data_IF_483156256902
#
_entry.id   IF_483156256902
#
_cell.length_a   1.000
_cell.length_b   1.000
_cell.length_c   1.000
_cell.angle_alpha   90.00
_cell.angle_beta   90.00
_cell.angle_gamma   90.00
#
_symmetry.space_group_name_H-M   'P 1'
#
loop_
_entity.id
_entity.type
_entity.pdbx_description
1 polymer ?
#
# COMPACT_ATOMS: atom_id res chain seq x y z
N UNK A 1 -2.89 22.04 -6.87
CA UNK A 1 -1.72 21.21 -6.15
C UNK A 1 -2.30 19.78 -6.30
N UNK A 2 -3.89 19.52 -5.89
CA UNK A 2 -4.48 18.64 -5.17
C UNK A 2 -4.12 16.96 -6.70
N UNK A 3 -4.56 18.02 -7.96
CA UNK A 3 -4.27 17.18 -9.06
C UNK A 3 -3.04 16.66 -9.50
N UNK A 4 -1.84 17.74 -9.09
CA UNK A 4 -0.22 16.90 -9.26
C UNK A 4 -0.42 16.02 -8.28
N UNK A 5 -0.57 15.96 -6.75
CA UNK A 5 -0.33 14.87 -5.93
C UNK A 5 -1.41 14.04 -6.33
N UNK A 6 -2.31 13.66 -6.32
CA UNK A 6 -2.90 12.19 -7.00
C UNK A 6 -2.46 11.86 -8.56
N UNK A 7 -1.51 13.00 -9.33
CA UNK A 7 -0.92 11.94 -10.01
C UNK A 7 0.21 11.50 -10.14
N UNK A 8 0.84 12.44 -9.21
CA UNK A 8 1.84 11.33 -8.25
C UNK A 8 1.41 10.30 -7.66
N UNK A 9 0.71 10.01 -6.68
CA UNK A 9 -0.11 9.04 -6.74
C UNK A 9 -0.16 7.76 -7.45
N UNK A 10 -0.81 7.99 -8.57
CA UNK A 10 -1.15 7.24 -9.85
C UNK A 10 0.69 6.49 -9.73
N UNK A 11 1.61 7.67 -10.73
CA UNK A 11 2.46 7.50 -10.39
C UNK A 11 3.40 5.95 -9.66
N UNK A 12 3.02 6.71 -8.57
CA UNK A 12 3.83 5.66 -7.46
C UNK A 12 2.64 4.26 -7.25
N UNK A 13 1.31 4.48 -7.70
CA UNK A 13 0.82 3.00 -7.91
C UNK A 13 1.51 1.99 -9.01
N UNK A 14 2.32 2.67 -10.12
CA UNK A 14 2.45 2.41 -11.16
C UNK A 14 4.15 1.68 -11.12
N UNK A 15 5.10 2.30 -10.51
CA UNK A 15 6.81 2.13 -10.35
C UNK A 15 6.69 1.81 -8.96
N UNK A 16 5.83 2.18 -8.29
CA UNK A 16 6.07 1.59 -6.94
C UNK A 16 5.34 0.40 -6.25
N UNK A 17 5.76 -0.89 -6.38
CA UNK A 17 5.04 -1.97 -5.57
C UNK A 17 4.82 -2.14 -4.13
N UNK A 18 4.12 -2.62 -4.10
CA UNK A 18 3.12 -2.72 -2.66
C UNK A 18 4.18 -4.17 -2.59
N UNK A 19 4.74 -4.27 -1.42
CA UNK A 19 5.05 -6.36 -1.06
C UNK A 19 5.69 -5.74 0.56
N UNK A 20 5.43 -7.24 0.68
CA UNK A 20 5.93 -7.90 2.55
C UNK A 20 7.23 -9.15 1.65
N UNK A 21 8.35 -8.91 0.74
CA UNK A 21 9.27 -9.95 0.50
C UNK A 21 10.19 -9.80 1.43
N UNK A 22 10.93 -8.49 2.16
CA UNK A 22 11.73 -7.76 2.63
C UNK A 22 11.46 -8.38 4.21
N UNK A 23 9.66 -8.38 4.71
CA UNK A 23 9.65 -9.05 6.22
C UNK A 23 9.40 -10.63 5.56
N UNK A 24 8.79 -11.31 5.07
CA UNK A 24 8.93 -12.81 4.47
C UNK A 24 10.14 -13.49 4.46
N UNK A 25 11.29 -12.82 3.81
CA UNK A 25 12.74 -13.41 3.82
C UNK A 25 13.93 -12.69 4.91
N UNK A 26 13.36 -12.08 5.79
CA UNK A 26 14.04 -11.44 6.77
C UNK A 26 15.51 -11.05 5.96
N UNK A 27 15.40 -9.65 5.69
CA UNK A 27 16.07 -8.97 4.90
C UNK A 27 17.73 -9.39 4.39
N UNK A 28 17.28 -10.43 3.75
CA UNK A 28 18.39 -11.57 2.71
C UNK A 28 18.51 -10.51 1.44
N UNK A 29 19.74 -9.69 1.59
CA UNK A 29 20.55 -9.13 0.76
C UNK A 29 19.89 -8.17 -0.43
N UNK A 30 20.95 -7.79 -1.23
CA UNK A 30 20.84 -6.48 -1.36
C UNK A 30 19.72 -6.01 -2.87
N UNK A 31 18.73 -6.58 -2.81
CA UNK A 31 17.94 -7.06 -3.80
C UNK A 31 16.90 -5.68 -3.42
N UNK A 32 17.09 -4.27 -4.58
CA UNK A 32 16.87 -3.27 -4.76
C UNK A 32 15.28 -3.03 -5.56
N UNK A 33 14.08 -3.91 -5.36
CA UNK A 33 13.43 -3.54 -6.25
C UNK A 33 12.48 -2.21 -5.06
N UNK A 34 12.29 -1.44 -5.76
CA UNK A 34 11.87 -0.52 -5.43
C UNK A 34 10.20 -0.82 -4.18
N UNK A 35 9.62 -0.11 -3.06
CA UNK A 35 8.68 -0.27 -2.55
C UNK A 35 8.58 -0.86 -1.39
N UNK A 36 7.73 -1.79 -0.87
CA UNK A 36 7.20 -2.35 0.26
C UNK A 36 6.19 -2.64 0.73
N UNK A 37 6.07 -2.22 1.92
CA UNK A 37 4.88 -2.20 2.91
C UNK A 37 4.39 -0.53 3.13
N UNK A 38 3.47 -0.43 3.71
CA UNK A 38 2.57 0.69 3.98
C UNK A 38 3.64 1.85 4.34
N UNK A 39 4.22 1.82 5.36
CA UNK A 39 5.67 2.50 5.78
C UNK A 39 6.82 2.89 4.71
N UNK A 40 6.95 1.83 4.26
CA UNK A 40 8.29 2.04 3.47
C UNK A 40 7.62 2.88 1.93
N UNK A 41 6.52 2.64 1.52
CA UNK A 41 6.16 3.33 0.24
C UNK A 41 5.44 5.10 0.59
N UNK A 42 5.16 5.23 2.02
CA UNK A 42 4.17 5.85 2.23
C UNK A 42 5.79 7.48 2.74
N UNK A 43 6.95 6.86 3.30
CA UNK A 43 7.81 7.22 3.22
C UNK A 43 8.91 7.87 1.95
N UNK A 44 8.38 7.29 0.79
CA UNK A 44 9.09 7.69 -0.54
C UNK A 44 8.12 8.36 -0.91
N UNK A 45 6.63 8.29 -0.90
CA UNK A 45 5.76 9.24 -1.35
C UNK A 45 6.05 10.06 -0.69
N UNK A 46 6.06 10.86 0.65
CA UNK A 46 6.16 11.90 1.63
C UNK A 46 7.41 12.58 1.06
N UNK A 47 9.00 12.32 0.89
CA UNK A 47 9.68 13.03 0.19
C UNK A 47 9.32 13.09 -1.13
N UNK A 48 8.90 12.76 -1.79
CA UNK A 48 8.68 13.64 -3.55
C UNK A 48 7.51 14.16 -3.48
N UNK A 49 6.66 13.81 -2.98
CA UNK A 49 5.38 15.38 -2.20
C UNK A 49 6.03 16.01 -1.94
N UNK A 50 6.93 16.51 -1.29
CA UNK A 50 7.61 17.41 -0.19
C UNK A 50 8.36 17.74 -1.48
N UNK A 51 9.50 17.65 -2.44
CA UNK A 51 9.81 17.67 -3.42
C UNK A 51 9.06 18.59 -4.57
N UNK A 52 7.90 18.24 -4.83
CA UNK A 52 6.97 18.78 -6.02
C UNK A 52 6.45 20.24 -4.85
N UNK A 53 7.10 20.32 -3.87
CA UNK A 53 6.07 21.31 -2.58
C UNK A 53 5.47 21.52 -2.28
N UNK A 54 4.69 20.21 -1.88
CA UNK A 54 3.90 19.99 -1.29
C UNK A 54 3.74 20.04 0.72
N UNK A 55 2.63 20.72 0.66
CA UNK A 55 3.15 21.17 2.51
C UNK A 55 2.40 19.53 3.03
N UNK A 56 3.34 18.35 3.19
CA UNK A 56 3.48 17.06 3.58
C UNK A 56 3.56 16.59 4.93
N UNK A 57 3.02 15.59 5.68
CA UNK A 57 3.48 15.13 7.08
C UNK A 57 3.31 13.89 6.61
N UNK A 58 3.92 13.02 7.98
CA UNK A 58 3.25 11.67 8.01
C UNK A 58 2.02 11.56 8.93
N UNK A 59 1.43 10.41 8.52
CA UNK A 59 0.41 10.35 9.40
C UNK A 59 0.12 8.97 9.24
N UNK A 60 -1.18 8.42 10.28
CA UNK A 60 -1.40 7.63 10.86
C UNK A 60 -2.91 6.97 10.80
N UNK A 61 -3.25 5.69 10.19
CA UNK A 61 -4.34 4.80 10.19
C UNK A 61 -5.01 4.12 11.42
N UNK A 62 -6.15 3.45 11.65
CA UNK A 62 -6.71 2.47 12.24
C UNK A 62 -6.76 1.54 11.55
N UNK A 63 -6.35 -0.13 11.50
CA UNK A 63 -7.09 -1.46 10.26
C UNK A 63 -7.40 -2.09 11.67
N UNK A 64 -8.82 -2.53 11.53
CA UNK A 64 -9.36 -3.82 12.29
C UNK A 64 -9.02 -2.94 14.12
N UNK A 65 -9.37 -1.34 14.17
CA UNK A 65 -8.66 -1.30 15.53
C UNK A 65 -6.99 -1.12 15.92
N UNK A 66 -6.87 -1.19 15.36
CA UNK A 66 -4.80 -1.36 15.67
C UNK A 66 -4.64 -0.56 14.38
N UNK A 67 -3.91 0.85 15.10
CA UNK A 67 -2.67 1.69 14.80
C UNK A 67 -1.57 1.46 13.67
N UNK A 68 -1.81 0.49 12.80
CA UNK A 68 -0.74 0.24 12.06
C UNK A 68 -0.28 0.49 10.84
N UNK A 69 -1.21 1.40 10.71
CA UNK A 69 -1.29 1.24 9.06
C UNK A 69 -1.06 3.39 8.92
N UNK A 70 0.05 3.70 7.60
CA UNK A 70 1.26 4.68 7.52
C UNK A 70 0.78 5.11 6.01
N UNK A 71 0.03 6.66 5.94
CA UNK A 71 -0.16 7.79 4.78
C UNK A 71 0.66 8.81 5.01
N UNK A 72 0.29 9.83 3.84
CA UNK A 72 0.68 11.07 4.20
C UNK A 72 -0.46 12.17 4.53
N UNK A 73 -0.25 12.82 5.34
CA UNK A 73 -1.25 13.93 5.44
C UNK A 73 -0.80 15.28 4.60
N UNK A 74 -1.91 16.03 4.04
CA UNK A 74 -1.87 16.97 2.93
C UNK A 74 -2.05 18.20 2.92
N UNK A 75 -1.82 19.22 3.34
CA UNK A 75 -2.60 20.72 3.53
C UNK A 75 -2.12 21.75 2.23
N UNK A 76 -3.89 21.54 1.72
CA UNK A 76 -4.09 22.37 0.56
C UNK A 76 -4.95 23.53 1.00
N UNK A 77 -4.46 24.74 0.35
CA UNK A 77 -5.55 26.16 0.84
C UNK A 77 -5.94 26.11 2.34
N UNK A 78 -5.39 25.57 3.46
CA UNK A 78 -6.09 25.86 4.70
C UNK A 78 -6.61 24.25 5.20
N UNK A 79 -6.94 23.34 3.96
CA UNK A 79 -7.89 21.94 3.65
C UNK A 79 -6.54 21.29 4.48
N UNK A 80 -7.05 19.93 5.21
CA UNK A 80 -6.21 18.80 5.36
C UNK A 80 -7.18 17.53 3.95
N UNK A 81 -5.89 16.76 3.84
CA UNK A 81 -5.92 15.57 2.55
C UNK A 81 -5.03 14.52 3.38
N UNK A 82 -5.93 13.31 2.81
CA UNK A 82 -4.62 11.94 3.65
C UNK A 82 -4.56 11.33 1.69
N UNK A 83 -3.33 11.17 1.51
CA UNK A 83 -2.83 10.25 0.63
C UNK A 83 -2.85 8.81 1.05
N UNK A 84 -3.20 8.02 0.50
CA UNK A 84 -2.98 6.22 1.30
C UNK A 84 -2.60 5.77 -0.34
N UNK A 85 -0.88 5.64 -0.04
CA UNK A 85 -0.32 4.56 -0.93
C UNK A 85 0.13 3.42 -0.65
N UNK A 86 -0.13 2.82 0.55
CA UNK A 86 0.79 1.71 1.05
C UNK A 86 -0.19 0.99 1.55
N UNK A 87 -1.52 1.19 0.99
CA UNK A 87 -2.68 -0.27 1.52
C UNK A 87 -2.38 -0.96 1.04
N UNK A 88 -1.84 -1.61 -0.07
CA UNK A 88 -1.53 -2.64 -1.15
C UNK A 88 -2.69 -2.55 -2.28
N UNK A 89 -4.12 -1.39 -2.19
CA UNK A 89 -4.89 -1.09 -3.31
C UNK A 89 -4.85 0.21 -3.85
N UNK A 90 -5.19 0.37 -5.11
CA UNK A 90 -4.97 1.70 -5.36
C UNK A 90 -5.92 2.88 -5.03
N UNK A 91 -6.14 3.45 -3.78
CA UNK A 91 -6.65 4.48 -3.65
C UNK A 91 -6.12 5.90 -4.28
N UNK A 92 -6.72 6.22 -5.44
CA UNK A 92 -6.39 7.00 -6.40
C UNK A 92 -6.74 8.20 -6.29
N UNK A 93 -7.10 8.64 -5.19
CA UNK A 93 -7.78 10.11 -4.99
C UNK A 93 -7.06 10.16 -3.20
N UNK A 94 -6.85 11.73 -3.42
CA UNK A 94 -6.54 12.05 -2.18
C UNK A 94 -7.99 11.74 -1.40
N UNK A 95 -8.30 11.46 0.28
CA UNK A 95 -9.22 11.69 1.44
C UNK A 95 -9.25 12.90 1.90
N UNK A 96 -10.17 14.02 1.91
CA UNK A 96 -10.33 15.14 2.56
C UNK A 96 -10.93 14.46 3.56
N UNK A 97 -10.10 15.39 5.06
CA UNK A 97 -10.48 15.26 6.13
C UNK A 97 -12.07 16.13 6.63
N UNK A 98 -12.71 16.89 5.64
CA UNK A 98 -13.99 17.42 5.84
C UNK A 98 -15.31 17.10 5.04
N UNK A 99 -14.67 16.58 4.35
CA UNK A 99 -16.01 16.01 3.80
C UNK A 99 -16.09 14.71 2.86
N UNK A 100 -17.10 14.00 2.98
CA UNK A 100 -17.14 12.67 2.20
C UNK A 100 -17.10 12.76 0.51
N UNK A 101 -16.32 11.82 0.12
CA UNK A 101 -15.78 11.31 -1.50
C UNK A 101 -16.34 10.01 -1.86
N UNK A 102 -16.70 9.49 -2.89
CA UNK A 102 -16.55 8.76 -3.89
C UNK A 102 -16.31 8.65 -4.64
N UNK A 103 -15.28 7.64 -5.40
CA UNK A 103 -14.53 7.12 -6.31
C UNK A 103 -14.82 5.68 -6.98
N UNK A 104 -14.30 5.30 -8.52
CA UNK A 104 -13.99 4.30 -8.83
C UNK A 104 -12.75 4.29 -9.56
N UNK A 105 -12.09 2.95 -9.48
CA UNK A 105 -11.20 2.49 -10.44
C UNK A 105 -11.05 0.97 -10.84
N UNK A 106 -10.36 0.30 -11.28
CA UNK A 106 -10.43 -0.76 -11.83
C UNK A 106 -11.72 -1.52 -11.35
N UNK A 107 -13.18 -1.30 -11.36
CA UNK A 107 -14.07 -2.05 -11.16
C UNK A 107 -14.23 -1.77 -9.42
N UNK A 108 -13.46 -1.45 -8.61
CA UNK A 108 -13.19 -1.12 -7.32
C UNK A 108 -13.87 -0.26 -7.08
N UNK A 109 -14.90 -0.25 -5.71
CA UNK A 109 -15.34 1.58 -5.29
C UNK A 109 -14.85 1.57 -3.90
N UNK A 110 -14.35 3.08 -3.45
CA UNK A 110 -13.97 3.79 -2.60
C UNK A 110 -14.92 4.71 -2.50
N UNK A 111 -15.42 5.15 -0.87
CA UNK A 111 -16.38 6.02 -0.37
C UNK A 111 -15.57 6.07 1.08
N UNK A 112 -15.77 7.20 1.22
CA UNK A 112 -15.53 7.77 2.54
C UNK A 112 -17.03 8.29 3.46
N UNK A 113 -16.68 7.63 4.82
CA UNK A 113 -17.74 8.93 5.61
C UNK A 113 -17.00 9.45 6.88
N UNK A 114 -17.07 11.14 6.79
CA UNK A 114 -16.45 12.16 7.32
C UNK A 114 -17.59 12.83 8.58
N UNK A 115 -16.67 12.80 9.75
CA UNK A 115 -16.92 13.28 10.88
C UNK A 115 -15.63 14.24 11.75
N UNK A 116 -15.91 14.99 12.75
CA UNK A 116 -15.47 16.26 12.91
C UNK A 116 -13.81 16.04 13.58
N UNK A 117 -13.96 14.37 13.77
CA UNK A 117 -12.76 13.47 14.42
C UNK A 117 -12.11 11.90 13.43
N UNK A 118 -12.88 11.64 12.47
CA UNK A 118 -12.62 10.53 11.82
C UNK A 118 -13.03 10.63 10.47
N UNK A 119 -12.19 9.91 9.37
CA UNK A 119 -12.51 9.62 8.01
C UNK A 119 -12.40 7.80 8.13
N UNK A 120 -13.46 7.50 8.07
CA UNK A 120 -13.86 6.22 7.29
C UNK A 120 -14.02 5.68 6.09
N UNK A 121 -12.81 5.05 6.00
CA UNK A 121 -12.54 4.54 4.27
C UNK A 121 -13.25 3.43 4.39
N UNK A 122 -14.48 3.00 3.23
CA UNK A 122 -14.70 1.91 2.66
C UNK A 122 -14.49 1.38 1.35
N UNK A 123 -14.29 0.27 1.16
CA UNK A 123 -13.60 0.07 -0.10
C UNK A 123 -14.60 -1.23 -0.56
N UNK A 124 -15.08 -1.39 -1.81
CA UNK A 124 -15.74 -2.02 -2.47
C UNK A 124 -15.25 -2.80 -3.75
N UNK A 125 -15.28 -4.32 -3.40
CA UNK A 125 -14.35 -4.72 -4.20
C UNK A 125 -15.25 -6.48 -4.38
N UNK A 126 -15.72 -6.34 -5.89
CA UNK A 126 -16.44 -7.65 -6.34
C UNK A 126 -17.62 -7.72 -5.83
N UNK A 127 -18.57 -6.47 -5.42
CA UNK A 127 -19.46 -6.21 -5.02
C UNK A 127 -19.62 -6.67 -3.39
N UNK A 128 -19.42 -6.72 -2.77
CA UNK A 128 -18.81 -6.75 -1.46
C UNK A 128 -17.97 -5.69 -0.95
N UNK A 129 -18.70 -4.85 -0.30
CA UNK A 129 -18.17 -2.91 0.70
C UNK A 129 -17.68 -4.14 2.13
N UNK A 130 -16.41 -3.62 2.46
CA UNK A 130 -15.89 -3.51 3.61
C UNK A 130 -15.30 -1.99 4.31
N UNK A 131 -15.64 -2.09 5.78
CA UNK A 131 -14.98 -1.00 6.13
C UNK A 131 -12.68 -1.52 5.83
N UNK A 132 -12.45 -0.31 5.26
CA UNK A 132 -10.75 -0.33 5.47
C UNK A 132 -10.06 0.39 6.34
N UNK A 133 -9.97 0.90 6.08
CA UNK A 133 -9.10 2.08 7.62
C UNK A 133 -10.18 3.06 8.50
N UNK A 134 -9.56 3.58 8.83
CA UNK A 134 -10.29 4.88 9.58
C UNK A 134 -9.02 5.76 10.24
N UNK A 135 -9.56 6.98 9.88
CA UNK A 135 -8.30 7.73 10.09
C UNK A 135 -8.61 8.76 11.32
N UNK A 136 -7.66 8.80 12.19
CA UNK A 136 -8.23 10.32 13.13
C UNK A 136 -7.67 11.53 12.47
N UNK A 137 -8.05 12.55 12.62
CA UNK A 137 -7.86 13.73 12.10
C UNK A 137 -6.84 14.48 12.73
N UNK A 138 -6.91 14.17 13.99
CA UNK A 138 -6.09 15.31 14.69
C UNK A 138 -4.31 14.88 14.46
N UNK A 139 -3.63 16.16 14.11
CA UNK A 139 -2.21 15.37 13.59
C UNK A 139 -1.35 14.83 14.32
N UNK A 140 -0.74 14.01 14.17
CA UNK A 140 0.80 13.80 14.90
C UNK A 140 2.36 14.47 14.73
N UNK A 141 2.95 13.85 15.47
CA UNK A 141 4.65 14.33 15.21
C UNK A 141 4.85 13.20 14.18
N UNK A 142 5.98 13.79 13.35
CA UNK A 142 6.24 13.39 11.70
C UNK A 142 7.48 12.42 12.66
N UNK A 143 8.20 12.78 14.26
CA UNK A 143 9.24 12.53 14.59
C UNK A 143 8.48 10.86 15.56
N UNK A 144 7.00 11.19 16.00
CA UNK A 144 6.87 9.50 16.70
C UNK A 144 6.57 8.69 15.72
N UNK A 145 6.00 9.40 14.41
CA UNK A 145 5.63 8.23 13.59
C UNK A 145 6.72 7.54 13.12
N UNK A 146 7.81 8.31 12.49
CA UNK A 146 9.13 8.16 12.16
C UNK A 146 9.89 6.61 13.16
N UNK A 147 9.59 7.14 14.55
CA UNK A 147 9.89 5.92 15.20
C UNK A 147 9.27 4.52 15.09
N UNK A 148 7.81 5.20 15.23
CA UNK A 148 7.29 4.05 14.84
C UNK A 148 7.24 2.99 14.29
N UNK A 149 7.81 3.61 12.91
CA UNK A 149 8.55 3.08 11.76
C UNK A 149 9.29 2.00 11.48
N UNK A 150 10.18 2.55 12.39
CA UNK A 150 11.61 2.34 12.78
C UNK A 150 12.06 1.24 13.22
N UNK A 151 10.36 0.93 14.82
CA UNK A 151 11.04 -0.12 15.48
C UNK A 151 9.95 -1.07 15.23
N UNK A 152 9.28 -1.07 13.78
CA UNK A 152 8.31 -2.33 12.87
C UNK A 152 8.58 -3.51 13.31
N UNK A 153 9.95 -4.00 12.69
CA UNK A 153 10.87 -5.13 12.81
C UNK A 153 10.96 -5.70 14.37
N UNK A 154 11.05 -4.83 15.58
CA UNK A 154 11.32 -5.13 16.74
C UNK A 154 10.21 -4.89 17.62
N UNK A 155 8.98 -4.56 17.39
CA UNK A 155 7.98 -4.01 18.27
C UNK A 155 7.15 -5.34 18.85
N UNK A 156 7.50 -6.78 18.02
CA UNK A 156 6.38 -7.94 18.66
C UNK A 156 5.02 -7.56 17.88
N UNK A 157 4.87 -6.59 17.04
CA UNK A 157 3.23 -6.44 16.35
C UNK A 157 3.43 -7.29 15.62
N UNK A 158 2.34 -8.06 14.99
CA UNK A 158 1.90 -9.14 14.50
C UNK A 158 1.69 -8.50 13.10
N UNK A 159 1.95 -8.07 12.02
CA UNK A 159 1.10 -7.80 10.71
C UNK A 159 0.26 -8.20 9.99
N UNK A 160 -1.16 -8.37 9.32
CA UNK A 160 -2.12 -8.74 8.74
C UNK A 160 -1.17 -9.90 7.44
N UNK A 161 0.07 -9.37 7.15
CA UNK A 161 0.95 -9.91 5.93
C UNK A 161 1.97 -10.46 6.37
N UNK A 162 2.41 -10.28 7.35
CA UNK A 162 3.16 -11.21 8.11
C UNK A 162 3.85 -12.91 7.24
N UNK A 163 2.56 -13.38 7.11
CA UNK A 163 2.81 -14.74 7.11
C UNK A 163 2.28 -15.17 5.46
N UNK A 164 2.20 -14.58 4.81
CA UNK A 164 1.30 -14.94 2.91
C UNK A 164 2.40 -13.58 2.12
N UNK A 165 2.71 -13.84 1.13
CA UNK A 165 3.00 -13.26 0.01
C UNK A 165 2.49 -12.07 -0.32
N UNK A 166 2.58 -10.76 -0.47
CA UNK A 166 1.65 -10.09 -1.43
C UNK A 166 2.63 -8.88 -2.23
N UNK A 167 1.89 -8.84 -3.14
CA UNK A 167 2.84 -7.85 -4.24
C UNK A 167 2.05 -7.39 -5.02
N UNK A 168 1.40 -5.79 -5.27
CA UNK A 168 0.81 -5.47 -5.94
C UNK A 168 1.21 -4.12 -6.30
N UNK A 169 0.67 -3.73 -7.85
CA UNK A 169 0.83 -2.41 -9.05
C UNK A 169 0.11 -2.58 -9.96
N UNK A 170 -0.15 -1.36 -10.36
CA UNK A 170 -1.13 -0.83 -11.64
C UNK A 170 -0.23 -1.44 -12.89
N UNK A 171 -0.50 -2.28 -13.48
CA UNK A 171 0.18 -2.38 -14.72
C UNK A 171 -0.23 -2.60 -15.88
N UNK A 172 -0.27 -1.49 -16.86
CA UNK A 172 -0.82 -1.40 -17.85
C UNK A 172 -2.88 -0.56 -17.61
N UNK A 173 -3.62 -1.16 -18.10
CA UNK A 173 -5.12 -0.76 -17.89
C UNK A 173 -5.74 -1.45 -16.43
N UNK A 174 -4.65 -2.00 -15.94
CA UNK A 174 -5.32 -3.06 -14.61
C UNK A 174 -4.43 -2.73 -13.13
N UNK A 175 -5.21 -3.25 -12.34
CA UNK A 175 -4.71 -3.51 -11.02
C UNK A 175 -4.12 -5.04 -10.75
N UNK A 176 -3.26 -5.17 -10.22
CA UNK A 176 -2.83 -6.70 -10.48
C UNK A 176 -2.58 -6.93 -8.98
N UNK A 177 -2.91 -8.02 -7.97
CA UNK A 177 -2.50 -8.47 -6.88
C UNK A 177 -1.94 -10.16 -6.88
N UNK A 178 -1.14 -9.73 -6.40
CA UNK A 178 -0.34 -11.68 -6.00
C UNK A 178 -0.63 -11.59 -4.48
N UNK A 179 -1.57 -12.70 -3.96
CA UNK A 179 -1.89 -12.57 -2.67
C UNK A 179 -2.13 -14.18 -2.32
N UNK A 180 -0.66 -14.84 -1.66
CA UNK A 180 -0.17 -16.04 -1.26
C UNK A 180 0.37 -16.55 -2.78
N UNK A 181 -0.48 -17.25 -3.36
CA UNK A 181 -0.08 -18.09 -4.80
C UNK A 181 -1.22 -17.82 -5.65
N UNK A 182 -2.31 -16.61 -5.09
CA UNK A 182 -3.24 -16.06 -6.56
C UNK A 182 -3.09 -14.95 -6.90
N UNK A 183 -2.97 -14.95 -8.27
CA UNK A 183 -2.98 -13.78 -8.66
C UNK A 183 -3.94 -13.14 -9.01
N UNK A 184 -4.43 -12.01 -8.90
CA UNK A 184 -5.78 -11.29 -8.66
C UNK A 184 -5.96 -10.06 -9.83
N UNK A 185 -6.63 -10.02 -10.83
CA UNK A 185 -6.73 -8.58 -11.65
C UNK A 185 -8.33 -8.44 -11.71
N UNK A 186 -7.75 -6.77 -11.66
CA UNK A 186 -8.94 -5.89 -11.59
C UNK A 186 -8.73 -4.91 -12.97
N UNK A 187 -9.86 -4.89 -13.39
CA UNK A 187 -9.95 -3.31 -14.55
C UNK A 187 -11.24 -3.23 -14.86
N UNK A 188 -11.88 -2.29 -15.94
CA UNK A 188 -13.07 -1.77 -15.96
C UNK A 188 -14.00 -2.90 -16.60
N UNK A 189 -13.35 -3.88 -16.98
CA UNK A 189 -13.76 -4.92 -17.80
C UNK A 189 -14.07 -6.15 -16.55
N UNK A 190 -13.72 -5.90 -15.69
CA UNK A 190 -14.30 -7.04 -14.45
C UNK A 190 -12.77 -7.85 -13.75
N UNK A 191 -13.43 -8.43 -12.98
CA UNK A 191 -12.58 -9.26 -12.31
C UNK A 191 -11.80 -11.02 -12.86
N UNK A 192 -10.45 -11.44 -12.81
CA UNK A 192 -10.26 -12.14 -12.71
C UNK A 192 -9.29 -13.13 -11.87
N UNK A 193 -9.00 -14.55 -11.26
CA UNK A 193 -8.42 -14.44 -10.52
C UNK A 193 -7.15 -16.07 -11.18
N UNK A 194 -6.35 -16.28 -10.97
CA UNK A 194 -5.64 -17.57 -11.27
C UNK A 194 -4.94 -18.16 -10.36
N UNK A 195 -4.98 -19.10 -9.70
CA UNK A 195 -3.71 -19.76 -8.99
C UNK A 195 -2.62 -20.65 -9.51
N UNK A 196 -1.58 -20.01 -8.87
CA UNK A 196 0.25 -20.44 -9.31
C UNK A 196 0.39 -21.19 -8.09
N UNK A 197 1.48 -22.07 -8.95
CA UNK A 197 2.37 -23.29 -8.04
C UNK A 197 3.13 -22.23 -7.53
N UNK A 198 3.72 -22.57 -6.41
CA UNK A 198 4.77 -21.89 -5.37
C UNK A 198 5.63 -21.79 -6.40
N UNK A 199 6.64 -22.72 -7.01
CA UNK A 199 7.77 -22.27 -7.76
C UNK A 199 7.36 -21.72 -8.78
N UNK A 200 6.47 -21.43 -9.78
CA UNK A 200 6.46 -20.48 -10.61
C UNK A 200 5.92 -18.94 -10.17
N UNK A 201 5.54 -18.82 -8.54
CA UNK A 201 5.84 -16.99 -8.67
C UNK A 201 6.91 -16.13 -8.86
N UNK A 202 7.95 -16.36 -9.12
CA UNK A 202 8.99 -15.41 -9.01
C UNK A 202 8.88 -15.48 -10.51
N UNK A 203 8.39 -16.27 -11.20
CA UNK A 203 8.56 -16.02 -12.98
C UNK A 203 6.77 -15.18 -13.19
N UNK A 204 6.27 -15.67 -12.55
CA UNK A 204 4.94 -14.83 -12.57
C UNK A 204 4.97 -12.85 -12.26
N UNK A 205 6.06 -13.07 -11.27
CA UNK A 205 6.09 -11.64 -10.51
C UNK A 205 6.94 -10.69 -11.69
N UNK A 206 8.08 -11.23 -12.00
CA UNK A 206 8.72 -10.96 -12.86
C UNK A 206 7.84 -10.94 -14.58
N UNK A 207 7.47 -12.04 -14.73
CA UNK A 207 6.16 -11.40 -16.26
C UNK A 207 5.04 -10.39 -15.97
N UNK A 208 4.44 -10.60 -14.93
CA UNK A 208 3.16 -9.47 -14.63
C UNK A 208 3.53 -8.50 -14.14
N UNK A 209 4.36 -8.30 -13.67
CA UNK A 209 4.91 -6.93 -12.77
C UNK A 209 6.33 -6.40 -13.17
N UNK A 210 6.98 -6.74 -14.12
CA UNK A 210 8.46 -7.17 -14.58
C UNK A 210 9.31 -6.41 -13.28
N UNK A 211 9.36 -6.77 -12.86
CA UNK A 211 10.23 -7.40 -11.15
C UNK A 211 11.01 -8.94 -11.17
N UNK A 212 12.08 -8.85 -10.75
CA UNK A 212 13.38 -9.73 -10.67
C UNK A 212 12.65 -10.56 -9.50
N UNK A 213 12.40 -11.00 -9.04
CA UNK A 213 12.21 -11.01 -7.52
C UNK A 213 13.51 -12.81 -7.13
N UNK A 214 13.87 -13.71 -7.99
CA UNK A 214 14.23 -14.40 -7.59
C UNK A 214 15.34 -14.78 -6.63
N UNK A 215 15.98 -14.13 -6.40
CA UNK A 215 16.99 -14.04 -4.95
C UNK A 215 16.01 -13.97 -3.71
N UNK A 216 15.01 -13.70 -3.65
CA UNK A 216 14.09 -13.99 -2.49
C UNK A 216 14.19 -15.57 -2.32
N UNK A 217 13.61 -16.02 -3.41
CA UNK A 217 13.10 -17.29 -3.36
C UNK A 217 14.47 -18.50 -3.47
N UNK A 218 15.24 -18.15 -4.20
CA UNK A 218 16.55 -18.76 -3.44
C UNK A 218 17.33 -19.16 -2.52
N UNK A 219 17.16 -17.85 -1.76
CA UNK A 219 17.43 -17.96 -0.27
C UNK A 219 16.40 -18.36 0.90
N UNK A 220 15.32 -18.90 0.49
CA UNK A 220 14.25 -19.13 1.38
C UNK A 220 14.74 -21.30 1.29
N UNK A 221 14.94 -21.52 -0.30
CA UNK A 221 15.37 -23.16 -0.53
C UNK A 221 16.81 -23.60 -0.08
N UNK A 222 17.75 -22.83 0.51
CA UNK A 222 19.02 -23.08 1.05
C UNK A 222 18.88 -23.31 2.22
N UNK A 223 17.96 -22.61 2.94
CA UNK A 223 17.76 -22.97 4.51
C UNK A 223 16.76 -24.17 4.67
N UNK A 224 15.61 -24.27 3.97
CA UNK A 224 15.55 -25.70 4.29
C UNK A 224 16.28 -26.96 3.94
N UNK A 225 17.30 -26.61 3.24
CA UNK A 225 18.68 -27.72 3.47
C UNK A 225 19.14 -28.09 4.07
N UNK A 226 19.54 -27.06 5.41
CA UNK A 226 20.40 -26.54 6.65
C UNK A 226 19.85 -27.07 7.68
N UNK A 227 18.66 -28.16 7.92
CA UNK A 227 17.87 -28.39 8.62
C UNK A 227 17.78 -30.13 9.01
#
# INVERSE_FOLDING_TARGET
MITHIEQLMLEHFRNVPFHNLNLLFSGLGENKIPGGTCSDKTLTFLADARDIGANAYLHTAYIGGKEIHRLVRINVDGRSFYADIGNGWPALRLFPADEAISFECFGMKYRTEVNNEWVLVFHEKQGRESLQMEINTIPRSDREIFAQINSRYSSGIQYPFSNSLRFSLIVGGAFLFLRGNQLERYSKSGFTAKELDEQDIPKAIQKEFGFDVSSFFLLKNSRLKSI
#
